data_IF_241998553715
#
_entry.id   IF_241998553715
#
_cell.length_a   1.000
_cell.length_b   1.000
_cell.length_c   1.000
_cell.angle_alpha   90.00
_cell.angle_beta   90.00
_cell.angle_gamma   90.00
#
_symmetry.space_group_name_H-M   'P 1'
#
loop_
_entity.id
_entity.type
_entity.pdbx_description
1 polymer ?
#
# COMPACT_ATOMS: atom_id res chain seq x y z
N UNK A 1 6.66 -23.71 4.13
CA UNK A 1 7.35 -22.97 4.85
C UNK A 1 7.29 -22.39 6.28
N UNK A 2 6.39 -22.66 7.01
CA UNK A 2 6.19 -22.75 8.67
C UNK A 2 6.62 -23.98 8.87
N UNK A 3 6.54 -25.58 8.59
CA UNK A 3 6.75 -26.55 9.45
C UNK A 3 8.12 -26.66 8.65
N UNK A 4 9.11 -25.53 8.17
CA UNK A 4 10.12 -25.95 8.11
C UNK A 4 11.50 -24.61 8.87
N UNK A 5 10.46 -24.18 9.22
CA UNK A 5 10.78 -22.99 10.20
C UNK A 5 10.73 -23.73 11.31
N UNK A 6 9.93 -24.74 11.89
CA UNK A 6 9.05 -24.80 13.07
C UNK A 6 9.23 -26.90 13.00
N UNK A 7 10.42 -27.30 12.88
CA UNK A 7 9.94 -28.90 12.34
C UNK A 7 9.09 -29.68 13.34
N UNK A 8 9.33 -29.70 14.82
CA UNK A 8 8.60 -29.95 15.76
C UNK A 8 7.12 -29.69 15.41
N UNK A 9 6.67 -29.45 14.61
CA UNK A 9 4.67 -29.10 14.16
C UNK A 9 4.92 -30.44 13.07
N UNK A 10 5.91 -30.66 12.45
CA UNK A 10 5.79 -31.46 11.27
C UNK A 10 4.85 -32.89 12.60
N UNK A 11 4.23 -33.43 11.80
CA UNK A 11 3.57 -34.67 12.35
C UNK A 11 2.78 -34.59 13.40
N UNK A 12 2.43 -33.48 13.97
CA UNK A 12 1.50 -33.02 15.02
C UNK A 12 0.33 -33.10 14.81
N UNK A 13 0.37 -31.99 13.68
CA UNK A 13 -1.32 -31.51 13.20
C UNK A 13 -1.21 -32.12 11.83
N UNK A 14 -2.01 -34.02 11.62
CA UNK A 14 -2.03 -33.93 10.59
C UNK A 14 -3.33 -33.53 9.72
N UNK A 15 -4.08 -33.01 10.02
CA UNK A 15 -5.46 -32.46 9.89
C UNK A 15 -5.47 -31.00 9.69
N UNK A 16 -5.76 -29.87 8.50
CA UNK A 16 -5.67 -28.61 8.64
C UNK A 16 -6.88 -28.05 9.18
N UNK A 17 -8.10 -28.54 9.91
CA UNK A 17 -8.80 -28.69 10.87
C UNK A 17 -8.06 -27.87 12.06
N UNK A 18 -7.09 -29.08 12.76
CA UNK A 18 -6.83 -29.40 14.28
C UNK A 18 -5.87 -28.21 14.00
N UNK A 19 -5.30 -27.57 13.24
CA UNK A 19 -3.90 -26.48 13.30
C UNK A 19 -4.57 -26.01 12.55
N UNK A 20 -5.60 -25.30 12.38
CA UNK A 20 -6.23 -23.75 12.15
C UNK A 20 -7.04 -23.18 13.18
N UNK A 21 -7.56 -24.65 14.60
CA UNK A 21 -8.01 -23.82 15.90
C UNK A 21 -7.29 -23.81 17.00
N UNK A 22 -6.00 -24.04 16.54
CA UNK A 22 -5.01 -24.79 17.51
C UNK A 22 -4.55 -22.47 18.09
N UNK A 23 -4.14 -22.43 19.27
CA UNK A 23 -3.79 -21.63 19.63
C UNK A 23 -2.07 -21.09 19.62
N UNK A 24 -1.47 -20.59 19.19
CA UNK A 24 -0.27 -20.38 19.01
C UNK A 24 1.18 -20.84 20.04
N UNK A 25 0.51 -20.82 21.41
CA UNK A 25 1.18 -21.54 22.38
C UNK A 25 0.92 -23.14 22.17
N UNK A 26 -0.15 -23.56 21.55
CA UNK A 26 0.03 -24.94 21.30
C UNK A 26 0.32 -25.49 20.17
N UNK A 27 0.60 -24.32 19.04
CA UNK A 27 1.75 -24.75 18.12
C UNK A 27 2.61 -24.73 18.24
N UNK A 28 3.67 -23.65 19.19
CA UNK A 28 5.19 -23.14 19.48
C UNK A 28 5.36 -23.78 20.57
N UNK A 29 4.27 -24.45 21.39
CA UNK A 29 4.97 -25.02 23.17
C UNK A 29 5.81 -23.80 23.50
N UNK A 30 6.92 -24.56 24.22
CA UNK A 30 7.41 -23.93 25.63
C UNK A 30 8.70 -22.17 24.72
N UNK A 31 8.55 -22.45 23.67
CA UNK A 31 9.54 -21.66 22.70
C UNK A 31 8.90 -20.17 22.50
N UNK A 32 7.64 -20.21 22.86
CA UNK A 32 7.01 -18.90 22.53
C UNK A 32 6.90 -18.40 24.26
N UNK A 33 7.36 -18.90 25.24
CA UNK A 33 7.57 -18.10 26.76
C UNK A 33 8.52 -17.17 26.65
N UNK A 34 9.38 -17.11 25.75
CA UNK A 34 10.28 -16.18 25.97
C UNK A 34 10.57 -15.02 25.15
N UNK A 35 9.25 -15.05 24.11
CA UNK A 35 8.92 -14.16 22.93
C UNK A 35 8.54 -13.08 23.15
N UNK A 36 8.80 -12.16 22.77
CA UNK A 36 7.97 -10.95 22.68
C UNK A 36 6.78 -10.81 21.68
N UNK A 37 5.83 -10.93 22.26
CA UNK A 37 4.28 -10.54 21.49
C UNK A 37 4.44 -9.42 20.97
N UNK A 38 4.18 -9.26 19.64
CA UNK A 38 4.00 -8.05 18.94
C UNK A 38 3.10 -8.17 18.09
N UNK A 39 1.79 -7.19 17.86
CA UNK A 39 0.29 -7.41 17.39
C UNK A 39 0.66 -6.27 16.25
N UNK A 40 0.32 -6.64 14.80
CA UNK A 40 -0.37 -5.67 14.15
C UNK A 40 -1.71 -5.21 14.29
N UNK A 41 -1.49 -4.07 14.81
CA UNK A 41 -2.76 -3.09 15.33
C UNK A 41 -3.94 -2.48 13.71
N UNK A 42 -2.76 -2.46 12.60
CA UNK A 42 -3.78 -1.90 11.35
C UNK A 42 -2.65 -2.62 10.14
N UNK A 43 -3.79 -2.69 9.09
CA UNK A 43 -3.18 -3.03 7.78
C UNK A 43 -3.49 -2.09 6.47
N UNK A 44 -4.23 -1.34 7.24
CA UNK A 44 -4.20 0.26 6.30
C UNK A 44 -3.20 1.41 5.99
N UNK A 45 -2.99 1.54 5.18
CA UNK A 45 -1.85 2.43 4.09
C UNK A 45 -2.81 3.93 5.13
N UNK A 46 -1.65 4.68 5.36
CA UNK A 46 -1.98 5.81 6.34
C UNK A 46 -1.06 6.78 6.46
N UNK A 47 -1.20 8.10 7.17
CA UNK A 47 0.20 8.32 7.91
C UNK A 47 0.22 8.79 8.90
N UNK A 48 1.12 9.23 9.29
CA UNK A 48 2.07 9.57 10.73
C UNK A 48 2.19 10.94 10.84
N UNK A 49 0.91 11.88 11.31
CA UNK A 49 0.80 13.28 11.83
C UNK A 49 1.61 13.32 13.24
N UNK A 50 2.75 13.89 12.75
CA UNK A 50 4.18 14.65 13.68
C UNK A 50 3.30 16.22 14.06
N UNK A 51 3.17 16.05 15.64
CA UNK A 51 2.65 17.01 16.13
C UNK A 51 3.71 17.42 17.54
N UNK A 52 5.27 17.77 17.39
CA UNK A 52 6.02 18.12 18.45
C UNK A 52 6.93 17.09 18.99
N UNK A 53 6.48 15.99 18.16
CA UNK A 53 8.00 14.73 18.34
C UNK A 53 6.47 13.16 18.48
N UNK A 54 5.47 13.58 18.70
CA UNK A 54 4.38 12.76 19.16
C UNK A 54 3.63 12.57 17.88
N UNK A 55 3.80 10.95 17.45
CA UNK A 55 2.95 11.07 15.68
C UNK A 55 1.77 10.32 16.37
N UNK A 56 1.06 10.73 15.51
CA UNK A 56 -0.56 9.73 15.52
C UNK A 56 -1.48 8.67 13.73
N UNK A 57 -1.49 7.79 13.96
CA UNK A 57 -1.66 7.38 12.81
C UNK A 57 -3.09 8.00 12.32
N UNK A 58 -2.73 8.29 10.55
CA UNK A 58 -4.02 7.85 10.53
C UNK A 58 -4.47 7.53 9.25
N UNK A 59 -5.81 6.45 9.20
CA UNK A 59 -5.31 5.30 7.86
C UNK A 59 -6.10 6.69 6.54
N UNK A 60 -5.86 6.50 5.53
CA UNK A 60 -6.01 6.91 4.17
C UNK A 60 -7.37 6.69 3.89
N UNK A 61 -8.41 7.11 2.94
CA UNK A 61 -9.34 6.88 2.28
C UNK A 61 -9.63 5.48 1.73
N UNK A 62 -10.96 4.53 1.72
CA UNK A 62 -10.65 3.36 1.31
C UNK A 62 -10.50 3.03 0.02
N UNK A 63 -10.47 3.75 -0.72
CA UNK A 63 -9.75 4.15 -2.23
C UNK A 63 -8.34 3.97 -2.18
N UNK A 64 -7.29 4.21 -1.15
CA UNK A 64 -6.17 3.67 -1.08
C UNK A 64 -5.80 2.27 -0.58
N UNK A 65 -7.03 1.69 0.28
CA UNK A 65 -6.63 0.25 0.74
C UNK A 65 -7.50 -1.01 -0.28
N UNK A 66 -7.88 -0.70 -1.10
CA UNK A 66 -9.00 -1.01 -2.50
C UNK A 66 -7.59 -2.27 -3.11
N UNK A 67 -6.96 -1.57 -3.25
CA UNK A 67 -5.28 -2.15 -3.82
C UNK A 67 -4.23 -2.01 -3.15
N UNK A 68 -3.13 -3.30 -2.94
CA UNK A 68 -1.51 -2.85 -2.66
C UNK A 68 -0.97 -2.00 -3.06
N UNK A 69 -0.62 -0.56 -2.41
CA UNK A 69 0.15 -0.08 -3.02
C UNK A 69 1.90 -0.18 -2.80
N UNK A 70 2.37 0.03 -3.98
CA UNK A 70 3.64 -0.05 -4.11
C UNK A 70 5.25 1.06 -3.99
N UNK A 71 4.39 2.29 -4.36
CA UNK A 71 4.85 3.36 -4.16
C UNK A 71 4.36 4.91 -4.24
N UNK A 72 4.87 5.50 -3.21
CA UNK A 72 4.01 6.89 -2.98
C UNK A 72 4.94 8.32 -3.22
N UNK A 73 3.94 9.00 -3.84
CA UNK A 73 4.86 10.65 -4.39
C UNK A 73 4.14 11.41 -3.78
N UNK A 74 4.71 12.23 -3.24
CA UNK A 74 4.26 13.84 -2.68
C UNK A 74 4.34 14.86 -3.07
N UNK A 75 3.27 15.14 -3.44
CA UNK A 75 3.36 17.08 -4.31
C UNK A 75 2.58 17.92 -4.15
N UNK A 76 2.56 19.16 -4.73
CA UNK A 76 1.29 20.09 -4.92
C UNK A 76 0.58 19.70 -6.12
N UNK A 77 -0.29 18.32 -6.60
CA UNK A 77 -0.78 18.13 -7.80
C UNK A 77 -1.73 19.29 -8.83
N UNK A 78 -2.56 19.50 -7.47
CA UNK A 78 -3.47 20.72 -7.84
C UNK A 78 -3.31 22.01 -7.91
N UNK A 79 -2.10 22.31 -7.58
CA UNK A 79 -1.43 23.74 -7.23
C UNK A 79 -2.00 25.09 -5.87
N UNK A 80 -2.62 23.88 -5.02
CA UNK A 80 -3.15 24.95 -4.11
C UNK A 80 -2.29 25.73 -2.93
N UNK A 81 -0.86 25.01 -2.90
CA UNK A 81 -0.13 24.83 -2.26
C UNK A 81 0.12 23.95 -0.97
N UNK A 82 -0.65 22.74 -0.71
CA UNK A 82 -0.96 21.53 0.41
C UNK A 82 -0.41 20.76 -0.45
N UNK A 83 0.04 19.73 0.13
CA UNK A 83 0.66 18.22 -0.50
C UNK A 83 -0.40 17.28 -0.29
N UNK A 84 -0.56 17.21 -1.73
CA UNK A 84 -1.32 15.80 -2.09
C UNK A 84 -0.67 14.55 -2.50
N UNK A 85 -0.95 13.30 -2.27
CA UNK A 85 -0.58 12.23 -2.74
C UNK A 85 -0.88 11.21 -3.86
N UNK A 86 0.20 10.38 -4.79
CA UNK A 86 -0.19 9.63 -5.84
C UNK A 86 0.22 8.39 -5.37
N UNK A 87 -0.42 7.24 -5.03
CA UNK A 87 -0.27 5.81 -4.58
C UNK A 87 -0.31 5.28 -6.46
N UNK A 88 1.03 4.13 -6.63
CA UNK A 88 1.03 3.43 -7.34
C UNK A 88 0.44 1.83 -6.46
N UNK A 89 -0.44 1.78 -7.10
CA UNK A 89 -1.22 0.73 -6.80
C UNK A 89 -1.01 -0.84 -8.12
N UNK A 90 -1.50 -1.70 -7.76
CA UNK A 90 -2.29 -3.03 -7.85
C UNK A 90 -0.93 -3.75 -8.02
N UNK A 91 -1.54 -5.55 -7.95
CA UNK A 91 -0.81 -6.59 -7.84
C UNK A 91 -1.91 -7.69 -8.81
N UNK A 92 -1.03 -8.35 -9.81
CA UNK A 92 -1.89 -9.15 -10.86
C UNK A 92 -1.26 -10.70 -10.92
N UNK A 93 0.13 -10.68 -9.83
CA UNK A 93 1.33 -11.65 -9.83
C UNK A 93 0.91 -12.56 -8.59
N UNK A 94 -0.67 -12.81 -8.29
CA UNK A 94 -0.97 -13.20 -7.11
C UNK A 94 -1.16 -15.09 -7.73
N UNK A 95 -1.12 -15.87 -6.64
CA UNK A 95 -2.08 -17.17 -7.09
C UNK A 95 -2.85 -17.53 -7.54
N UNK A 96 -3.38 -18.29 -8.47
CA UNK A 96 -3.91 -18.92 -9.48
C UNK A 96 -5.82 -18.53 -8.62
N UNK A 97 -5.51 -19.08 -7.42
CA UNK A 97 -7.00 -19.25 -6.57
C UNK A 97 -7.34 -17.54 -5.81
N UNK A 98 -6.78 -16.71 -6.19
CA UNK A 98 -7.04 -15.56 -5.52
C UNK A 98 -7.33 -14.83 -7.05
N UNK A 99 -8.23 -13.93 -7.18
CA UNK A 99 -8.26 -12.72 -7.95
C UNK A 99 -7.76 -11.94 -8.09
N UNK A 100 -6.94 -11.32 -9.14
CA UNK A 100 -6.25 -10.13 -9.09
C UNK A 100 -6.21 -8.98 -8.32
N UNK A 101 -4.85 -8.57 -7.86
CA UNK A 101 -5.78 -7.33 -6.66
C UNK A 101 -5.16 -5.75 -7.69
N UNK A 102 -6.71 -5.46 -9.11
CA UNK A 102 -6.54 -4.67 -9.90
C UNK A 102 -7.66 -3.62 -9.81
N UNK A 103 -8.06 -3.14 -8.74
CA UNK A 103 -9.61 -2.01 -8.25
C UNK A 103 -8.24 -0.71 -8.29
N UNK A 104 -6.67 -0.26 -8.12
CA UNK A 104 -6.23 0.69 -8.19
C UNK A 104 -5.92 1.24 -9.87
N UNK A 105 -6.21 2.71 -10.08
CA UNK A 105 -6.95 3.09 -11.42
C UNK A 105 -5.53 4.70 -11.31
N UNK A 106 -4.77 4.22 -10.53
CA UNK A 106 -3.99 5.46 -10.56
C UNK A 106 -4.45 6.92 -9.20
N UNK A 107 -4.03 6.47 -8.42
CA UNK A 107 -5.07 7.01 -6.96
C UNK A 107 -4.25 8.52 -6.76
N UNK A 108 -4.82 9.81 -7.36
CA UNK A 108 -4.25 11.17 -6.53
C UNK A 108 -5.16 11.40 -5.22
N UNK A 109 -4.99 11.56 -4.39
CA UNK A 109 -5.29 12.00 -2.94
C UNK A 109 -5.16 13.25 -2.92
N UNK A 110 -5.97 14.44 -2.72
CA UNK A 110 -5.91 15.62 -2.68
C UNK A 110 -5.90 15.98 -1.10
N UNK A 111 -4.88 16.28 -0.82
CA UNK A 111 -4.86 17.02 0.95
C UNK A 111 -5.72 17.74 1.17
N UNK A 112 -5.81 18.13 2.94
CA UNK A 112 -6.23 19.46 3.33
C UNK A 112 -5.20 20.49 4.08
N UNK A 113 -3.90 19.94 4.11
CA UNK A 113 -2.90 20.85 5.06
C UNK A 113 -2.91 20.36 6.69
N UNK A 114 -3.92 19.23 6.81
CA UNK A 114 -4.63 18.88 8.32
C UNK A 114 -4.62 17.72 8.31
N UNK A 115 -3.30 16.93 7.91
CA UNK A 115 -3.41 15.37 7.21
C UNK A 115 -4.70 14.39 6.56
N UNK A 116 -5.90 14.93 6.68
CA UNK A 116 -7.32 14.68 5.71
C UNK A 116 -6.67 14.57 3.64
N UNK A 117 -7.14 13.26 3.71
CA UNK A 117 -6.82 13.28 1.95
C UNK A 117 -8.07 12.77 1.59
N UNK A 118 -8.46 13.50 0.13
CA UNK A 118 -9.55 13.07 -0.29
C UNK A 118 -9.13 12.19 -2.12
N UNK A 119 -10.17 10.95 -2.48
CA UNK A 119 -9.48 10.50 -3.56
C UNK A 119 -10.03 11.79 -4.75
N UNK A 120 -9.09 11.64 -5.83
CA UNK A 120 -9.79 12.20 -7.05
C UNK A 120 -10.06 11.24 -7.80
N UNK A 121 -11.24 11.86 -8.76
CA UNK A 121 -11.47 10.93 -9.97
C UNK A 121 -10.16 10.73 -11.04
N UNK A 122 -10.41 10.30 -11.60
CA UNK A 122 -9.37 9.83 -13.22
C UNK A 122 -10.22 11.01 -13.95
N UNK A 123 -11.37 11.94 -13.77
CA UNK A 123 -11.42 12.50 -15.17
C UNK A 123 -11.37 13.72 -14.45
N UNK A 124 -10.40 14.08 -12.98
CA UNK A 124 -10.57 15.50 -12.42
C UNK A 124 -8.89 15.84 -12.73
N UNK A 125 -8.00 14.34 -12.24
CA UNK A 125 -7.05 14.36 -12.18
C UNK A 125 -6.18 14.25 -13.28
N UNK A 126 -6.64 13.30 -14.43
CA UNK A 126 -6.19 13.45 -15.39
C UNK A 126 -5.39 12.21 -15.90
N UNK A 127 -5.63 11.57 -14.68
CA UNK A 127 -4.52 10.11 -14.49
C UNK A 127 -4.89 8.73 -14.31
N UNK A 128 -4.95 7.75 -15.04
CA UNK A 128 -5.59 6.93 -15.57
C UNK A 128 -4.92 5.60 -15.92
N UNK A 129 -4.28 4.78 -15.08
CA UNK A 129 -3.64 3.62 -15.10
C UNK A 129 -4.49 2.33 -14.43
N UNK A 130 -4.44 1.70 -15.61
CA UNK A 130 -4.91 -0.15 -15.32
C UNK A 130 -3.96 -0.98 -15.16
N UNK A 131 -2.55 -0.58 -14.88
CA UNK A 131 -1.60 -1.50 -15.13
C UNK A 131 -1.23 -2.01 -13.52
N UNK A 132 0.16 -2.58 -13.72
CA UNK A 132 0.53 -3.15 -12.55
C UNK A 132 1.82 -1.67 -11.97
N UNK A 133 1.33 -1.03 -10.85
CA UNK A 133 2.68 0.20 -11.03
C UNK A 133 3.73 -0.36 -9.89
N UNK A 134 4.70 0.46 -10.55
CA UNK A 134 5.23 -0.42 -9.47
C UNK A 134 6.74 0.98 -8.90
N UNK A 135 6.80 2.06 -9.69
CA UNK A 135 7.53 2.94 -8.76
C UNK A 135 6.80 4.00 -9.41
N UNK A 136 6.76 5.09 -8.72
CA UNK A 136 6.63 6.45 -9.00
C UNK A 136 7.64 8.11 -8.78
N UNK A 137 7.68 8.52 -9.76
CA UNK A 137 8.76 9.93 -9.62
C UNK A 137 7.63 10.97 -10.07
N UNK A 138 7.51 12.28 -9.41
CA UNK A 138 7.62 13.74 -9.48
C UNK A 138 8.67 14.57 -9.96
N UNK A 139 8.70 15.24 -10.77
CA UNK A 139 9.57 16.23 -10.98
C UNK A 139 8.46 17.41 -12.03
N UNK A 140 9.47 18.47 -12.44
CA UNK A 140 9.53 18.93 -13.69
C UNK A 140 10.22 18.21 -14.91
N UNK A 141 9.30 17.30 -15.94
CA UNK A 141 10.10 17.19 -16.85
C UNK A 141 9.99 17.82 -18.05
N UNK A 142 8.92 18.86 -18.10
CA UNK A 142 8.45 19.71 -19.31
C UNK A 142 9.47 21.34 -19.25
N UNK A 143 9.70 21.36 -17.85
CA UNK A 143 10.53 22.86 -17.70
C UNK A 143 9.61 24.06 -17.31
N UNK A 144 8.00 23.34 -17.06
CA UNK A 144 7.27 24.27 -16.63
C UNK A 144 7.09 24.79 -14.93
N UNK A 145 7.78 24.27 -14.49
CA UNK A 145 7.47 24.69 -12.95
C UNK A 145 6.38 24.26 -12.25
N UNK A 146 5.52 22.79 -13.02
CA UNK A 146 5.10 21.94 -12.59
C UNK A 146 4.77 20.60 -12.53
N UNK A 147 4.56 20.15 -10.98
CA UNK A 147 4.84 18.85 -11.20
C UNK A 147 4.25 18.10 -12.16
N UNK A 148 5.21 17.18 -12.93
CA UNK A 148 4.85 16.26 -14.03
C UNK A 148 4.92 14.46 -12.92
N UNK A 149 4.13 13.54 -13.45
CA UNK A 149 4.16 12.70 -12.39
C UNK A 149 4.72 11.19 -13.93
N UNK A 150 5.80 10.20 -13.54
CA UNK A 150 6.50 9.59 -14.43
C UNK A 150 5.74 8.17 -13.32
N UNK A 151 5.55 7.18 -14.08
CA UNK A 151 4.99 5.83 -13.16
C UNK A 151 4.96 4.62 -14.19
N UNK A 152 6.14 3.83 -13.41
CA UNK A 152 7.00 2.49 -14.32
C UNK A 152 5.56 1.41 -14.06
N UNK A 153 5.39 0.40 -14.82
CA UNK A 153 4.42 -0.75 -14.39
C UNK A 153 5.78 -1.86 -15.45
N UNK A 154 4.64 -2.98 -13.80
CA UNK A 154 5.35 -4.14 -14.47
C UNK A 154 4.96 -4.88 -15.64
N UNK A 155 5.81 -5.13 -16.97
CA UNK A 155 5.66 -5.63 -18.29
C UNK A 155 4.60 -5.07 -19.22
N UNK A 156 4.93 -3.62 -18.46
CA UNK A 156 4.06 -2.62 -19.37
C UNK A 156 4.76 -1.26 -19.50
N UNK A 157 5.11 -0.66 -20.66
CA UNK A 157 5.32 1.24 -20.88
C UNK A 157 5.66 2.19 -19.57
N UNK A 158 6.23 2.55 -19.37
CA UNK A 158 6.25 3.74 -18.60
C UNK A 158 5.27 5.00 -18.88
N UNK A 159 4.33 5.13 -18.34
CA UNK A 159 3.67 6.53 -18.28
C UNK A 159 4.01 7.77 -18.17
N UNK A 160 3.86 8.57 -18.72
CA UNK A 160 4.34 10.04 -18.10
C UNK A 160 3.31 10.65 -18.09
N UNK A 161 2.92 11.98 -17.20
CA UNK A 161 1.39 12.51 -17.10
C UNK A 161 2.41 14.23 -16.63
N UNK A 162 1.93 15.01 -18.10
CA UNK A 162 2.59 15.64 -17.68
C UNK A 162 1.14 16.98 -17.49
N UNK A 163 1.63 17.90 -15.99
CA UNK A 163 0.61 18.77 -15.72
C UNK A 163 0.33 20.18 -16.73
N UNK A 164 -0.63 19.96 -17.38
CA UNK A 164 -0.69 21.78 -18.46
C UNK A 164 -1.32 22.89 -17.77
#
# INVERSE_FOLDING_TARGET
MFANTFPQVRGTYTRNRAFSTATVPRILGPTISDMKAVEFNSLASGVFLNAGGKFTFKPLPDEAQLSPAFDICVADFDGDGVSDLFLAQNDFGVPARYSRYDSGRGLLLTGDGKGGFQPQRAQRSGITIYGEQRGAVVADFNGDKKPDLAVTQRDAETKLYLKR
#
